data_IF_630151773936
#
_entry.id   IF_630151773936
#
_cell.length_a   1.000
_cell.length_b   1.000
_cell.length_c   1.000
_cell.angle_alpha   90.00
_cell.angle_beta   90.00
_cell.angle_gamma   90.00
#
_symmetry.space_group_name_H-M   'P 1'
#
loop_
_entity.id
_entity.type
_entity.pdbx_description
1 polymer ?
#
# COMPACT_ATOMS: atom_id res chain seq x y z
N UNK A 1 19.29 57.18 12.13
CA UNK A 1 17.52 56.85 11.03
C UNK A 1 18.59 56.18 9.87
N UNK A 2 18.34 54.92 9.71
CA UNK A 2 17.84 53.72 8.74
C UNK A 2 19.48 53.94 7.85
N UNK A 3 20.07 52.45 8.24
CA UNK A 3 21.05 51.85 7.30
C UNK A 3 19.82 50.59 6.77
N UNK A 4 20.04 50.72 5.34
CA UNK A 4 19.51 50.76 4.10
C UNK A 4 20.00 48.80 4.30
N UNK A 5 19.04 48.20 4.54
CA UNK A 5 19.17 46.33 4.24
C UNK A 5 18.99 45.76 3.12
N UNK A 6 19.78 45.46 2.39
CA UNK A 6 19.75 44.86 0.99
C UNK A 6 19.56 43.30 1.25
N UNK A 7 18.23 43.05 1.35
CA UNK A 7 17.86 41.41 1.14
C UNK A 7 18.12 40.53 -0.20
N UNK A 8 19.08 40.27 -0.58
CA UNK A 8 18.94 39.05 -1.56
C UNK A 8 18.09 38.44 -1.20
N UNK A 9 17.36 38.47 -2.72
CA UNK A 9 16.11 37.14 -2.88
C UNK A 9 16.85 36.21 -3.37
N UNK A 10 16.96 34.99 -2.66
CA UNK A 10 17.32 33.89 -2.99
C UNK A 10 15.59 32.88 -3.33
N UNK A 11 15.13 33.34 -4.23
CA UNK A 11 14.04 32.08 -4.24
C UNK A 11 15.10 30.97 -4.89
N UNK A 12 14.88 30.65 -4.08
CA UNK A 12 15.33 28.63 -3.86
C UNK A 12 14.00 28.33 -3.99
N UNK A 13 13.81 27.44 -5.78
CA UNK A 13 12.29 26.71 -6.35
C UNK A 13 13.37 25.42 -5.76
N UNK A 14 12.50 25.16 -4.43
CA UNK A 14 12.33 24.04 -3.63
C UNK A 14 11.57 23.58 -5.06
N UNK A 15 12.06 22.47 -6.22
CA UNK A 15 11.71 21.60 -6.72
C UNK A 15 11.07 20.45 -5.88
N UNK A 16 9.82 20.26 -5.56
CA UNK A 16 9.58 19.06 -4.67
C UNK A 16 9.40 17.99 -6.05
N UNK A 17 10.58 17.58 -5.79
CA UNK A 17 9.94 16.10 -6.44
C UNK A 17 9.00 15.30 -6.24
N UNK A 18 7.80 15.71 -6.46
CA UNK A 18 6.89 14.88 -6.28
C UNK A 18 6.50 13.34 -6.74
N UNK A 19 7.26 12.32 -6.26
CA UNK A 19 7.11 10.97 -6.50
C UNK A 19 5.94 10.83 -6.32
N UNK A 20 4.75 10.57 -6.99
CA UNK A 20 3.49 10.21 -6.48
C UNK A 20 3.64 9.29 -5.60
N UNK A 21 3.23 9.60 -4.35
CA UNK A 21 3.53 8.59 -3.26
C UNK A 21 1.60 7.81 -2.99
N UNK A 22 2.33 6.36 -2.85
CA UNK A 22 1.09 5.68 -2.65
C UNK A 22 -0.36 6.42 -1.99
N UNK A 23 -1.54 6.64 -2.52
CA UNK A 23 -2.22 7.80 -1.48
C UNK A 23 -3.08 6.63 -0.34
N UNK A 24 -3.10 7.33 0.59
CA UNK A 24 -3.99 6.66 1.92
C UNK A 24 -5.64 6.36 1.06
N UNK A 25 -5.89 5.69 1.33
CA UNK A 25 -7.11 5.03 1.33
C UNK A 25 -8.19 5.31 2.58
N UNK A 26 -8.81 6.43 2.50
CA UNK A 26 -9.81 6.76 3.35
C UNK A 26 -11.47 6.62 3.06
N UNK A 27 -11.71 5.62 2.72
CA UNK A 27 -13.31 5.18 2.06
C UNK A 27 -13.09 3.69 3.38
N UNK A 28 -14.66 3.16 2.97
CA UNK A 28 -14.99 1.93 3.56
C UNK A 28 -14.56 1.07 2.40
N UNK A 29 -13.89 0.17 2.84
CA UNK A 29 -13.67 -1.24 1.57
C UNK A 29 -15.34 -1.74 0.97
N UNK A 30 -15.41 -2.87 -0.08
CA UNK A 30 -16.18 -3.17 -0.41
C UNK A 30 -17.30 -4.30 0.62
N UNK A 31 -18.29 -4.07 0.43
CA UNK A 31 -19.07 -5.18 1.25
C UNK A 31 -18.94 -6.28 1.71
N UNK A 32 -18.61 -6.82 0.04
CA UNK A 32 -18.41 -8.33 -0.21
C UNK A 32 -16.66 -8.27 -0.48
N UNK A 33 -16.35 -9.20 -0.51
CA UNK A 33 -14.65 -9.55 -1.23
C UNK A 33 -14.30 -11.04 -0.93
N UNK A 34 -14.06 -11.60 -2.27
CA UNK A 34 -13.36 -13.10 -2.18
C UNK A 34 -12.14 -13.13 -2.61
N UNK A 35 -11.85 -14.86 -2.02
CA UNK A 35 -11.01 -15.02 -2.81
C UNK A 35 -10.81 -15.59 -3.82
N UNK A 36 -10.00 -16.25 -4.33
CA UNK A 36 -9.65 -17.00 -5.82
C UNK A 36 -10.21 -17.86 -5.72
N UNK A 37 -10.81 -18.34 -4.53
CA UNK A 37 -11.35 -19.64 -4.64
C UNK A 37 -12.56 -19.37 -4.30
N UNK A 38 -13.38 -18.18 -4.27
CA UNK A 38 -14.67 -18.23 -3.98
C UNK A 38 -15.26 -17.64 -2.56
N UNK A 39 -14.20 -17.92 -1.86
CA UNK A 39 -14.75 -18.17 -0.31
C UNK A 39 -14.97 -15.96 0.02
N UNK A 40 -15.05 -15.89 1.45
CA UNK A 40 -15.00 -14.85 2.36
C UNK A 40 -13.75 -14.48 2.27
N UNK A 41 -12.76 -13.08 1.78
CA UNK A 41 -11.51 -13.27 1.99
C UNK A 41 -11.39 -12.30 3.40
N UNK A 42 -10.89 -12.57 4.11
CA UNK A 42 -10.17 -12.00 5.76
C UNK A 42 -10.32 -10.38 5.67
N UNK A 43 -10.52 -9.86 4.72
CA UNK A 43 -10.65 -7.77 5.42
C UNK A 43 -11.93 -7.63 4.07
N UNK A 44 -12.51 -6.78 4.69
CA UNK A 44 -14.39 -6.29 3.93
C UNK A 44 -14.38 -4.95 4.10
N UNK A 45 -15.70 -4.41 4.21
CA UNK A 45 -16.08 -3.15 4.42
C UNK A 45 -16.53 -3.61 6.46
N UNK A 46 -16.95 -4.62 6.70
CA UNK A 46 -17.29 -5.25 8.10
C UNK A 46 -16.19 -5.52 8.94
N UNK A 47 -15.39 -5.86 8.54
CA UNK A 47 -14.07 -6.41 9.26
C UNK A 47 -12.91 -4.90 9.32
N UNK A 48 -13.36 -4.24 8.68
CA UNK A 48 -12.81 -3.06 8.67
C UNK A 48 -12.92 -1.76 9.55
N UNK A 49 -14.17 -1.80 9.49
CA UNK A 49 -14.76 -1.42 10.59
C UNK A 49 -14.51 -1.82 12.41
N UNK A 50 -14.75 -3.27 12.32
CA UNK A 50 -14.63 -4.05 13.39
C UNK A 50 -13.33 -3.91 14.03
N UNK A 51 -12.35 -3.44 13.12
CA UNK A 51 -10.61 -3.61 13.34
C UNK A 51 -10.13 -4.81 13.71
N UNK A 52 -10.87 -5.29 12.68
CA UNK A 52 -10.57 -6.83 12.04
C UNK A 52 -9.17 -7.01 10.94
N UNK A 53 -9.31 -5.48 10.15
CA UNK A 53 -8.30 -5.19 8.89
C UNK A 53 -8.12 -3.84 9.06
N UNK A 54 -7.38 -3.45 8.32
CA UNK A 54 -7.23 -1.73 7.94
C UNK A 54 -6.97 -1.76 6.58
N UNK A 55 -7.47 -0.58 5.92
CA UNK A 55 -7.26 -0.24 4.31
C UNK A 55 -5.92 0.68 4.72
N UNK A 56 -5.13 0.10 3.98
CA UNK A 56 -3.79 1.17 4.23
C UNK A 56 -3.61 2.24 2.57
N UNK A 57 -3.49 1.94 1.63
CA UNK A 57 -2.68 3.04 0.61
C UNK A 57 -3.86 2.22 -1.07
N UNK A 58 -3.78 3.08 -1.78
CA UNK A 58 -4.44 2.67 -3.18
C UNK A 58 -3.83 2.70 -4.36
N UNK A 59 -3.49 2.27 -5.02
CA UNK A 59 -3.19 2.46 -6.52
C UNK A 59 -3.48 3.43 -7.10
N UNK A 60 -2.66 4.24 -7.99
CA UNK A 60 -3.20 5.72 -8.72
C UNK A 60 -4.37 5.17 -9.15
N UNK A 61 -4.62 4.83 -10.18
CA UNK A 61 -6.08 3.88 -10.77
C UNK A 61 -7.20 3.64 -9.92
N UNK A 62 -6.98 3.51 -8.39
CA UNK A 62 -8.42 3.68 -7.04
C UNK A 62 -8.97 2.31 -7.67
N UNK A 63 -8.17 1.17 -8.28
CA UNK A 63 -8.76 0.05 -8.32
C UNK A 63 -8.20 -1.00 -7.35
N UNK A 64 -6.81 -0.63 -6.48
CA UNK A 64 -6.18 -1.81 -5.91
C UNK A 64 -6.14 -1.16 -4.63
N UNK A 65 -5.99 -1.82 -3.45
CA UNK A 65 -6.21 -1.32 -1.96
C UNK A 65 -5.10 -2.24 -1.44
N UNK A 66 -4.07 -1.68 -0.55
CA UNK A 66 -3.44 -3.00 -0.01
C UNK A 66 -3.96 -2.64 1.74
N UNK A 67 -4.30 -3.70 1.83
CA UNK A 67 -5.25 -4.23 3.38
C UNK A 67 -4.12 -4.92 4.16
N UNK A 68 -4.32 -4.48 5.73
CA UNK A 68 -3.43 -5.24 6.67
C UNK A 68 -4.28 -5.97 7.49
N UNK A 69 -4.50 -7.15 7.90
CA UNK A 69 -5.08 -7.61 9.15
C UNK A 69 -4.27 -6.68 10.57
N UNK A 70 -5.31 -7.19 11.36
CA UNK A 70 -4.60 -6.90 12.69
C UNK A 70 -3.65 -7.72 13.41
N UNK A 71 -2.82 -7.07 13.88
CA UNK A 71 -2.07 -8.04 14.72
C UNK A 71 -2.23 -9.40 15.09
N UNK A 72 -1.77 -10.62 15.31
CA UNK A 72 -2.12 -11.63 16.26
C UNK A 72 -0.52 -12.34 16.43
N UNK A 73 -0.77 -13.84 16.94
CA UNK A 73 0.41 -14.43 18.00
C UNK A 73 1.45 -14.51 16.81
N UNK A 74 1.00 -14.82 15.52
CA UNK A 74 2.10 -15.57 14.48
C UNK A 74 2.24 -14.99 13.43
N UNK A 75 2.00 -13.36 14.00
CA UNK A 75 2.10 -12.17 13.01
C UNK A 75 2.10 -10.69 13.52
N UNK A 76 2.60 -10.69 14.37
CA UNK A 76 2.96 -9.18 15.20
C UNK A 76 2.24 -8.12 14.63
N UNK A 77 3.15 -8.17 13.48
CA UNK A 77 2.50 -6.97 11.73
C UNK A 77 1.44 -7.26 11.65
N UNK A 78 1.03 -8.21 11.63
CA UNK A 78 -0.40 -8.20 10.58
C UNK A 78 -0.01 -8.91 9.19
N UNK A 79 -0.87 -9.89 8.84
CA UNK A 79 -1.00 -10.39 7.47
C UNK A 79 -1.30 -9.19 6.55
N UNK A 80 -0.29 -8.97 4.95
CA UNK A 80 -0.44 -8.09 4.55
C UNK A 80 -1.64 -8.95 3.05
N UNK A 81 -2.24 -8.02 2.69
CA UNK A 81 -2.91 -8.53 1.24
C UNK A 81 -3.11 -7.12 0.35
N UNK A 82 -4.17 -7.65 -1.06
CA UNK A 82 -4.73 -6.70 -1.43
C UNK A 82 -5.82 -6.95 -1.94
N UNK A 83 -6.76 -6.11 -2.24
CA UNK A 83 -7.95 -6.40 -2.88
C UNK A 83 -8.54 -5.42 -4.33
N UNK A 84 -8.92 -6.34 -5.32
CA UNK A 84 -8.95 -5.28 -6.05
C UNK A 84 -10.62 -5.22 -6.10
N UNK A 85 -10.55 -3.85 -6.11
CA UNK A 85 -12.26 -2.79 -6.10
C UNK A 85 -12.83 -2.94 -7.52
N UNK A 86 -14.56 -4.23 -7.71
CA UNK A 86 -14.50 -4.06 -9.22
C UNK A 86 -16.33 -3.71 -8.55
N UNK A 87 -16.40 -2.74 -9.75
CA UNK A 87 -17.68 -2.29 -9.78
C UNK A 87 -18.92 -2.70 -10.53
N UNK A 88 -18.40 -3.77 -11.32
CA UNK A 88 -19.82 -4.64 -12.06
C UNK A 88 -19.65 -6.22 -11.28
N UNK A 89 -18.45 -6.33 -10.79
CA UNK A 89 -18.73 -7.57 -9.87
C UNK A 89 -18.31 -7.76 -8.16
N UNK A 90 -18.12 -9.24 -8.18
CA UNK A 90 -17.74 -9.42 -6.90
C UNK A 90 -15.64 -8.71 -6.74
N UNK A 91 -15.55 -7.94 -5.87
CA UNK A 91 -14.53 -7.75 -5.33
C UNK A 91 -13.36 -8.50 -5.19
N UNK A 92 -11.84 -8.87 -5.69
CA UNK A 92 -11.41 -10.03 -5.17
C UNK A 92 -10.11 -9.62 -4.46
N UNK A 93 -10.01 -10.34 -3.26
CA UNK A 93 -9.24 -9.74 -2.09
C UNK A 93 -7.86 -10.96 -2.22
N UNK A 94 -6.63 -10.65 -2.48
CA UNK A 94 -5.54 -11.87 -2.39
C UNK A 94 -4.58 -11.39 -0.92
N UNK A 95 -4.12 -12.57 -0.26
CA UNK A 95 -3.15 -12.50 0.72
C UNK A 95 -1.34 -12.47 0.30
N UNK A 96 -1.18 -11.25 0.35
CA UNK A 96 0.43 -11.67 0.18
C UNK A 96 1.23 -12.32 0.80
N UNK A 97 1.70 -13.31 -0.32
CA UNK A 97 3.05 -14.14 0.34
C UNK A 97 4.07 -14.54 -0.92
N UNK A 98 5.35 -14.04 -0.14
CA UNK A 98 6.18 -13.70 -1.42
C UNK A 98 6.82 -14.94 -1.88
N UNK A 99 6.94 -14.70 -3.44
CA UNK A 99 7.32 -16.07 -4.11
C UNK A 99 9.08 -16.25 -3.78
N UNK A 100 9.48 -17.66 -3.83
CA UNK A 100 10.24 -18.19 -3.93
C UNK A 100 11.44 -17.53 -3.61
N UNK A 101 11.55 -17.00 -5.38
CA UNK A 101 12.82 -15.83 -5.73
C UNK A 101 13.27 -15.06 -4.68
N UNK A 102 12.28 -14.24 -4.04
CA UNK A 102 12.64 -13.23 -3.16
C UNK A 102 13.55 -13.97 -1.95
N UNK A 103 13.33 -15.27 -1.91
CA UNK A 103 13.92 -15.39 -0.50
C UNK A 103 13.48 -15.32 0.81
N UNK A 104 12.56 -14.44 0.95
CA UNK A 104 11.07 -14.59 1.81
C UNK A 104 10.29 -15.24 2.48
N UNK A 105 10.24 -14.83 3.53
CA UNK A 105 8.96 -16.06 4.38
C UNK A 105 7.36 -14.97 4.93
N UNK A 106 6.90 -15.95 4.66
CA UNK A 106 4.92 -15.10 5.43
C UNK A 106 5.86 -14.02 6.70
N UNK A 107 6.64 -14.92 7.84
CA UNK A 107 7.19 -14.27 9.00
C UNK A 107 8.06 -12.83 8.85
N UNK A 108 8.68 -13.17 7.96
CA UNK A 108 9.82 -11.98 7.37
C UNK A 108 8.40 -10.29 6.84
N UNK A 109 7.50 -10.96 6.51
CA UNK A 109 6.26 -9.77 6.24
C UNK A 109 5.66 -9.45 7.44
N UNK A 110 5.71 -10.58 8.16
CA UNK A 110 5.00 -10.13 9.52
C UNK A 110 5.29 -9.45 10.56
N UNK A 111 7.15 -8.95 10.20
CA UNK A 111 7.46 -8.48 11.42
C UNK A 111 7.05 -6.77 11.25
N UNK A 112 6.79 -6.04 12.55
CA UNK A 112 7.03 -4.88 12.82
C UNK A 112 7.66 -4.16 12.04
N UNK A 113 6.79 -2.99 11.52
CA UNK A 113 7.54 -2.11 10.54
C UNK A 113 8.21 -2.44 8.86
N UNK A 114 6.87 -4.43 8.50
CA UNK A 114 6.67 -4.08 7.46
C UNK A 114 5.75 -2.95 6.52
N UNK A 115 5.77 -2.25 5.44
CA UNK A 115 4.65 -2.38 5.32
C UNK A 115 4.58 -2.52 4.10
N UNK A 116 3.08 -2.93 3.10
CA UNK A 116 3.33 -2.83 1.95
C UNK A 116 2.21 -1.56 0.87
N UNK A 117 2.70 -1.15 -0.01
CA UNK A 117 2.07 0.14 -0.58
C UNK A 117 2.37 -0.36 -2.32
N UNK A 118 2.28 1.07 -2.88
CA UNK A 118 2.42 1.16 -3.84
C UNK A 118 3.52 2.18 -4.24
N UNK A 119 4.06 2.01 -5.38
CA UNK A 119 5.20 3.09 -6.13
C UNK A 119 4.97 3.11 -7.49
N UNK A 120 5.01 4.25 -8.40
CA UNK A 120 4.86 4.39 -9.71
C UNK A 120 6.14 3.51 -10.00
N UNK A 121 5.74 2.86 -11.71
CA UNK A 121 6.10 1.97 -12.25
C UNK A 121 7.29 2.47 -12.85
N UNK A 122 8.40 2.55 -13.16
CA UNK A 122 9.74 3.33 -13.94
C UNK A 122 9.32 3.00 -15.28
N UNK A 123 8.99 2.32 -15.98
CA UNK A 123 8.72 1.40 -17.49
C UNK A 123 7.78 2.06 -17.98
N UNK A 124 5.83 2.03 -17.21
CA UNK A 124 4.86 2.32 -17.29
C UNK A 124 4.67 3.14 -16.41
N UNK A 125 4.92 4.49 -16.11
CA UNK A 125 4.15 5.27 -14.92
C UNK A 125 2.62 5.81 -14.99
N UNK A 126 2.19 5.32 -15.61
CA UNK A 126 0.50 5.16 -15.84
C UNK A 126 0.03 4.20 -14.55
N UNK A 127 0.95 3.13 -14.41
CA UNK A 127 0.83 2.29 -13.10
C UNK A 127 1.18 2.00 -12.29
N UNK A 128 0.72 1.55 -11.14
CA UNK A 128 2.02 1.40 -9.74
C UNK A 128 2.79 0.09 -9.12
N UNK A 129 3.66 0.28 -9.13
CA UNK A 129 3.74 -1.21 -8.87
C UNK A 129 3.55 -1.70 -7.18
N UNK A 130 3.09 -3.03 -6.65
CA UNK A 130 2.80 -3.51 -5.27
C UNK A 130 3.95 -3.69 -4.72
N UNK A 131 4.74 -3.18 -3.71
CA UNK A 131 6.20 -2.99 -2.91
C UNK A 131 5.77 -3.08 -1.59
N UNK A 132 6.57 -4.55 -1.16
CA UNK A 132 6.74 -4.32 0.35
C UNK A 132 8.55 -3.84 0.59
N UNK A 133 8.23 -3.09 1.88
CA UNK A 133 9.85 -2.38 2.39
C UNK A 133 9.39 -3.12 3.64
N UNK A 134 10.58 -3.17 4.60
CA UNK A 134 10.83 -3.23 5.58
C UNK A 134 11.91 -2.09 6.40
N UNK A 135 11.44 -1.61 7.12
CA UNK A 135 11.85 -0.21 7.47
C UNK A 135 12.37 0.99 6.89
N UNK A 136 11.65 0.64 5.68
CA UNK A 136 11.82 1.98 4.40
C UNK A 136 13.26 0.71 3.29
N UNK A 137 13.26 0.38 3.47
CA UNK A 137 14.16 -1.00 2.77
C UNK A 137 13.69 -1.73 1.97
N UNK A 138 13.73 -1.96 0.22
CA UNK A 138 12.32 -2.59 -0.32
C UNK A 138 12.95 -3.94 -0.29
N UNK A 139 11.73 -5.22 0.16
CA UNK A 139 12.38 -6.37 0.37
C UNK A 139 11.54 -7.18 -0.92
N UNK A 140 10.62 -6.75 -1.62
CA UNK A 140 10.43 -7.14 -2.90
C UNK A 140 9.33 -6.27 -3.67
N UNK A 141 9.32 -6.39 -5.10
CA UNK A 141 8.40 -5.52 -6.14
C UNK A 141 7.84 -6.23 -6.73
N UNK A 142 6.39 -6.58 -7.04
CA UNK A 142 5.75 -6.76 -8.21
C UNK A 142 5.36 -5.85 -8.94
N UNK A 143 6.07 -6.37 -10.45
CA UNK A 143 5.63 -4.78 -11.53
C UNK A 143 4.92 -5.31 -11.94
N UNK A 144 3.88 -4.34 -12.92
CA UNK A 144 3.02 -4.76 -13.59
C UNK A 144 3.44 -4.34 -14.53
N UNK A 145 3.67 -5.78 -15.72
CA UNK A 145 4.28 -5.67 -16.99
C UNK A 145 3.57 -4.42 -18.39
#
# INVERSE_FOLDING_TARGET
MNTLIKILGITGSLLLCAGAQAQPYNRTLPAVVNDNNGNIFWCDAHRQVTGKCEAMSVDRQGGMVTVRSAPFKDCEGGLWGWITIMHNDVSKGFTITPDKKFGLTVKDLCRPGTVVTFKPNQKKPEYDDLVALYQGKELFRYRRF
#
